data_IF_839624437043
#
_entry.id   IF_839624437043
#
_cell.length_a   1.000
_cell.length_b   1.000
_cell.length_c   1.000
_cell.angle_alpha   90.00
_cell.angle_beta   90.00
_cell.angle_gamma   90.00
#
_symmetry.space_group_name_H-M   'P 1'
#
loop_
_entity.id
_entity.type
_entity.pdbx_description
1 polymer ?
#
# COMPACT_ATOMS: atom_id res chain seq x y z
N UNK A 1 10.07 -8.71 20.29
CA UNK A 1 11.55 -7.58 19.82
C UNK A 1 11.33 -6.39 20.43
N UNK A 2 12.34 -6.10 21.38
CA UNK A 2 12.17 -5.27 22.14
C UNK A 2 12.91 -3.62 21.76
N UNK A 3 13.01 -3.88 20.70
CA UNK A 3 13.15 -2.49 20.11
C UNK A 3 11.99 -2.49 18.78
N UNK A 4 11.43 -0.69 18.33
CA UNK A 4 10.71 -0.39 17.29
C UNK A 4 10.74 -1.51 15.82
N UNK A 5 10.51 -1.57 14.99
CA UNK A 5 10.23 -2.40 14.01
C UNK A 5 9.07 -1.98 13.05
N UNK A 6 8.87 -1.51 11.55
CA UNK A 6 7.67 -1.83 10.54
C UNK A 6 8.55 -2.84 10.26
N UNK A 7 6.94 -3.63 10.60
CA UNK A 7 6.76 -5.23 10.10
C UNK A 7 5.37 -5.12 9.01
N UNK A 8 5.61 -5.29 7.47
CA UNK A 8 4.73 -5.66 6.90
C UNK A 8 4.45 -7.30 6.79
N UNK A 9 2.86 -6.77 7.37
CA UNK A 9 1.74 -8.09 7.68
C UNK A 9 1.46 -9.06 6.40
N UNK A 10 2.04 -10.05 6.32
CA UNK A 10 1.32 -11.32 5.70
C UNK A 10 1.66 -11.08 3.71
N UNK A 11 3.27 -10.33 4.09
CA UNK A 11 3.79 -10.73 2.76
C UNK A 11 3.64 -10.94 1.48
N UNK A 12 3.31 -13.07 1.72
CA UNK A 12 2.93 -13.88 0.80
C UNK A 12 1.42 -14.50 0.99
N UNK A 13 0.35 -13.73 1.27
CA UNK A 13 -0.98 -14.13 1.65
C UNK A 13 -1.51 -12.51 1.51
N UNK A 14 -2.70 -11.99 2.01
CA UNK A 14 -3.32 -11.79 2.05
C UNK A 14 -4.29 -11.89 3.35
N UNK A 15 -4.56 -10.71 4.43
CA UNK A 15 -4.96 -11.09 5.61
C UNK A 15 -6.74 -10.92 5.33
N UNK A 16 -7.11 -9.89 4.38
CA UNK A 16 -8.66 -10.08 3.73
C UNK A 16 -9.01 -11.09 3.11
N UNK A 17 -8.31 -12.09 2.64
CA UNK A 17 -8.94 -13.26 1.73
C UNK A 17 -10.15 -14.07 2.20
N UNK A 18 -11.28 -13.94 1.36
CA UNK A 18 -12.42 -14.40 2.08
C UNK A 18 -12.51 -15.43 3.26
N UNK A 19 -11.78 -16.19 2.58
CA UNK A 19 -11.47 -17.73 3.71
C UNK A 19 -10.57 -17.15 4.59
N UNK A 20 -10.26 -16.07 5.28
CA UNK A 20 -9.31 -15.86 6.54
C UNK A 20 -10.57 -15.38 7.21
N UNK A 21 -11.04 -16.20 8.90
CA UNK A 21 -11.92 -15.88 9.07
C UNK A 21 -11.78 -14.55 10.12
N UNK A 22 -12.90 -14.40 10.55
CA UNK A 22 -12.84 -12.48 10.98
C UNK A 22 -12.43 -12.29 12.81
N UNK A 23 -12.52 -13.97 13.23
CA UNK A 23 -11.88 -14.19 14.52
C UNK A 23 -9.97 -14.27 14.65
N UNK A 24 -9.77 -14.65 13.31
CA UNK A 24 -8.70 -14.72 13.21
C UNK A 24 -7.35 -13.55 13.25
N UNK A 25 -8.70 -12.62 12.15
CA UNK A 25 -8.10 -11.11 12.11
C UNK A 25 -8.17 -10.60 13.60
N UNK A 26 -9.29 -10.73 13.93
CA UNK A 26 -8.87 -10.38 15.12
C UNK A 26 -8.49 -10.54 16.24
N UNK A 27 -7.56 -11.87 16.01
CA UNK A 27 -6.12 -11.72 17.18
C UNK A 27 -4.75 -11.24 16.57
N UNK A 28 -5.18 -10.99 15.05
CA UNK A 28 -4.03 -10.23 14.53
C UNK A 28 -4.12 -8.90 14.79
N UNK A 29 -5.38 -8.24 15.05
CA UNK A 29 -5.44 -7.06 15.70
C UNK A 29 -5.12 -6.77 17.15
N UNK A 30 -5.59 -7.68 17.74
CA UNK A 30 -5.07 -7.38 19.25
C UNK A 30 -3.30 -7.39 19.39
N UNK A 31 -2.49 -8.25 18.72
CA UNK A 31 -1.10 -8.32 18.45
C UNK A 31 -1.11 -7.14 18.73
N UNK A 32 -1.37 -6.39 17.33
CA UNK A 32 -0.94 -5.19 16.73
C UNK A 32 -1.07 -3.99 18.20
N UNK A 33 -1.92 -3.73 18.54
CA UNK A 33 -2.85 -3.04 19.69
C UNK A 33 -1.65 -3.64 20.95
N UNK A 34 -1.62 -4.82 21.41
CA UNK A 34 -0.35 -4.78 22.51
C UNK A 34 1.25 -4.67 22.29
N UNK A 35 1.07 -4.67 20.87
CA UNK A 35 2.63 -4.06 20.09
C UNK A 35 2.69 -2.46 19.90
N UNK A 36 2.38 -2.00 20.45
CA UNK A 36 2.00 -0.10 19.91
C UNK A 36 3.20 0.47 19.35
N UNK A 37 4.48 0.03 19.86
CA UNK A 37 5.98 0.59 19.71
C UNK A 37 6.17 0.19 18.35
N UNK A 38 5.40 -1.03 17.83
CA UNK A 38 5.53 -1.39 16.35
C UNK A 38 4.81 -0.78 15.32
N UNK A 39 5.32 -0.14 13.93
CA UNK A 39 4.14 -0.10 13.19
C UNK A 39 4.23 -0.89 12.11
N UNK A 40 2.64 -1.28 12.16
CA UNK A 40 2.35 -2.41 11.49
C UNK A 40 2.00 -2.05 9.63
N UNK A 41 2.25 -2.46 8.93
CA UNK A 41 1.66 -2.14 7.15
C UNK A 41 1.07 -3.64 6.67
N UNK A 42 -0.55 -3.44 6.33
CA UNK A 42 -1.11 -4.25 5.61
C UNK A 42 -1.20 -4.03 4.69
N UNK A 43 -1.28 -4.74 3.82
CA UNK A 43 -1.95 -4.60 1.90
C UNK A 43 -2.51 -5.71 1.79
N UNK A 44 -3.87 -5.61 0.60
CA UNK A 44 -5.06 -5.99 0.30
C UNK A 44 -5.09 -5.73 -1.15
N UNK A 45 -5.67 -6.81 -2.18
CA UNK A 45 -6.75 -6.58 -2.79
C UNK A 45 -8.18 -6.51 -2.96
N UNK A 46 -8.07 -6.70 -1.47
CA UNK A 46 -10.14 -6.43 -0.63
C UNK A 46 -10.09 -5.41 -0.27
N UNK A 47 -9.74 -4.28 -0.99
CA UNK A 47 -10.57 -2.70 0.53
C UNK A 47 -11.72 -3.00 0.45
N UNK A 48 -13.10 -3.42 -0.13
CA UNK A 48 -14.08 -3.70 0.25
C UNK A 48 -14.41 -4.43 1.63
N UNK A 49 -13.74 -5.56 1.58
CA UNK A 49 -13.37 -6.79 2.82
C UNK A 49 -13.06 -5.94 4.06
N UNK A 50 -12.22 -5.22 3.68
CA UNK A 50 -11.14 -4.54 4.95
C UNK A 50 -11.92 -3.67 5.31
N UNK A 51 -12.23 -2.83 4.50
CA UNK A 51 -13.82 -1.62 4.99
C UNK A 51 -14.85 -2.14 5.93
N UNK A 52 -15.44 -3.34 5.17
CA UNK A 52 -16.23 -4.32 5.99
C UNK A 52 -16.00 -5.06 6.88
N UNK A 53 -14.78 -5.37 6.70
CA UNK A 53 -14.79 -6.44 8.81
C UNK A 53 -14.19 -5.00 9.75
N UNK A 54 -13.54 -3.98 9.25
CA UNK A 54 -12.91 -2.81 10.11
C UNK A 54 -13.69 -2.20 10.54
N UNK A 55 -15.36 -2.29 10.15
CA UNK A 55 -16.43 -1.25 10.47
C UNK A 55 -16.69 -1.77 11.58
N UNK A 56 -16.39 -3.03 12.30
CA UNK A 56 -16.78 -3.52 13.62
C UNK A 56 -15.82 -2.81 14.59
N UNK A 57 -16.88 -2.65 15.94
CA UNK A 57 -16.23 -2.00 16.86
C UNK A 57 -15.54 -3.05 17.47
N UNK A 58 -15.19 -3.98 17.31
CA UNK A 58 -14.21 -5.05 17.63
C UNK A 58 -13.09 -4.61 17.19
N UNK A 59 -12.90 -3.82 16.04
CA UNK A 59 -11.68 -3.03 15.55
C UNK A 59 -11.34 -1.59 15.64
N UNK A 60 -11.01 -1.47 16.88
CA UNK A 60 -10.34 -0.21 16.80
C UNK A 60 -9.74 0.62 15.97
N UNK A 61 -9.45 1.83 15.64
CA UNK A 61 -8.41 2.61 15.20
C UNK A 61 -7.15 2.29 15.91
N UNK A 62 -6.43 1.69 15.05
CA UNK A 62 -4.72 1.98 15.89
C UNK A 62 -4.24 2.27 15.09
N UNK A 63 -3.69 3.59 15.98
CA UNK A 63 -2.40 4.52 14.88
C UNK A 63 -0.79 4.33 14.71
N UNK A 64 -0.39 3.03 15.17
CA UNK A 64 0.22 2.28 14.87
C UNK A 64 -0.21 1.61 13.44
N UNK A 65 -1.17 1.17 12.72
CA UNK A 65 -1.66 0.23 11.70
C UNK A 65 -1.58 1.12 10.25
N UNK A 66 -1.30 0.86 9.18
CA UNK A 66 -0.89 1.64 8.29
C UNK A 66 -2.01 0.52 7.03
N UNK A 67 -2.94 0.61 7.03
CA UNK A 67 -3.85 0.06 5.68
C UNK A 67 -3.93 0.66 4.26
N UNK A 68 -3.77 -0.48 3.51
CA UNK A 68 -3.17 -0.34 2.30
C UNK A 68 -3.69 -0.74 1.13
N UNK A 69 -4.07 -0.51 -0.28
CA UNK A 69 -4.21 -1.67 -1.07
C UNK A 69 -3.45 -1.45 -2.65
N UNK A 70 -3.48 -2.72 -3.06
CA UNK A 70 -2.75 -2.76 -4.50
C UNK A 70 -3.77 -2.17 -5.88
N UNK A 71 -3.04 -1.33 -6.34
CA UNK A 71 -3.63 -0.72 -7.76
C UNK A 71 -2.82 -1.11 -8.93
N UNK A 72 -2.67 -2.02 -9.58
CA UNK A 72 -1.76 -2.43 -10.43
C UNK A 72 -2.33 -1.57 -12.35
N UNK A 73 -3.52 -1.32 -12.39
CA UNK A 73 -3.82 -0.57 -13.72
C UNK A 73 -4.96 0.26 -13.31
N UNK A 74 -5.79 1.26 -14.74
CA UNK A 74 -6.98 1.73 -14.41
C UNK A 74 -8.08 0.75 -14.38
N UNK A 75 -8.05 -0.10 -14.36
CA UNK A 75 -9.16 -1.85 -14.41
C UNK A 75 -9.54 -1.80 -13.17
N UNK A 76 -8.50 -0.98 -11.75
CA UNK A 76 -8.96 -1.89 -10.31
C UNK A 76 -8.81 -0.53 -9.15
N UNK A 77 -9.26 0.41 -10.23
CA UNK A 77 -8.59 2.23 -9.59
C UNK A 77 -10.03 2.38 -8.33
N UNK A 78 -11.26 1.41 -8.65
CA UNK A 78 -12.12 1.52 -8.04
C UNK A 78 -11.62 1.56 -6.63
N UNK A 79 -10.55 0.53 -5.99
CA UNK A 79 -10.16 0.18 -4.91
C UNK A 79 -9.77 0.90 -4.12
N UNK A 80 -9.56 2.39 -4.65
CA UNK A 80 -9.05 3.75 -4.03
C UNK A 80 -10.58 4.27 -3.13
N UNK A 81 -11.66 4.35 -3.46
CA UNK A 81 -12.72 4.60 -3.19
C UNK A 81 -13.10 3.69 -1.96
N UNK A 82 -13.08 2.25 -2.29
CA UNK A 82 -13.24 1.53 -1.16
C UNK A 82 -12.55 1.47 0.28
N UNK A 83 -10.61 1.83 -0.20
CA UNK A 83 -9.76 2.11 0.89
C UNK A 83 -9.87 3.42 1.59
N UNK A 84 -10.67 4.61 1.15
CA UNK A 84 -11.19 5.12 1.47
C UNK A 84 -12.31 5.11 2.78
N UNK A 85 -13.09 4.23 3.05
CA UNK A 85 -14.26 3.90 3.96
C UNK A 85 -13.38 2.75 4.99
N UNK A 86 -12.30 2.68 4.80
CA UNK A 86 -11.30 1.96 5.55
C UNK A 86 -10.98 2.58 6.93
N UNK A 87 -11.25 2.54 8.35
CA UNK A 87 -11.16 3.00 9.44
C UNK A 87 -9.39 3.02 9.80
N UNK A 88 -8.44 4.26 9.06
CA UNK A 88 -6.83 3.75 9.13
C UNK A 88 -6.16 5.42 9.99
N UNK A 89 -5.36 5.23 10.66
CA UNK A 89 -4.34 6.48 11.03
C UNK A 89 -3.62 6.49 9.56
N UNK A 90 -3.03 5.98 9.00
CA UNK A 90 -2.27 5.81 7.83
C UNK A 90 -3.12 4.98 6.55
N UNK A 91 -3.70 5.59 5.38
CA UNK A 91 -3.97 5.14 3.89
C UNK A 91 -3.06 4.97 3.43
N UNK A 92 -2.58 3.91 2.49
CA UNK A 92 -1.74 4.01 1.73
C UNK A 92 -1.83 3.08 0.20
N UNK A 93 -1.13 3.49 -1.02
CA UNK A 93 -1.77 2.27 -2.13
C UNK A 93 0.23 2.01 -2.58
N UNK A 94 -0.27 0.66 -2.93
CA UNK A 94 0.97 0.37 -3.68
C UNK A 94 0.48 0.27 -5.16
N UNK A 95 0.96 0.99 -6.06
CA UNK A 95 0.68 0.50 -7.87
C UNK A 95 1.95 -0.15 -7.81
N UNK A 96 1.99 -1.65 -7.28
CA UNK A 96 3.46 -2.79 -7.67
C UNK A 96 1.98 -4.15 -7.73
N UNK A 97 2.77 -4.96 -9.13
CA UNK A 97 3.04 -4.06 -9.88
C UNK A 97 2.56 -3.02 -10.82
N UNK A 98 2.68 -1.77 -11.15
CA UNK A 98 2.78 -0.97 -12.18
C UNK A 98 2.49 -1.30 -13.62
N UNK A 99 1.48 -2.31 -14.15
CA UNK A 99 1.26 -2.52 -15.42
C UNK A 99 0.47 -1.64 -16.46
N UNK A 100 -0.10 -0.68 -15.44
CA UNK A 100 -0.85 0.21 -16.98
C UNK A 100 -1.18 1.86 -16.61
N UNK A 101 -1.93 2.42 -17.29
CA UNK A 101 -2.21 3.82 -16.65
C UNK A 101 -2.72 4.03 -15.60
N UNK A 102 -3.01 4.73 -14.63
CA UNK A 102 -3.72 5.03 -14.02
C UNK A 102 -4.31 6.48 -13.54
N UNK A 103 -4.21 6.74 -14.97
CA UNK A 103 -4.72 8.76 -14.96
C UNK A 103 -5.84 8.31 -14.33
N UNK A 104 -6.17 9.47 -14.03
CA UNK A 104 -7.74 9.74 -13.04
C UNK A 104 -8.14 9.17 -11.43
N UNK A 105 -6.36 8.87 -11.16
CA UNK A 105 -6.38 8.71 -9.81
C UNK A 105 -6.71 9.17 -8.37
N UNK A 106 -7.67 9.08 -7.81
CA UNK A 106 -7.88 10.75 -6.85
C UNK A 106 -6.85 9.77 -5.57
N UNK A 107 -6.34 9.99 -5.22
CA UNK A 107 -5.83 10.21 -4.05
C UNK A 107 -5.97 11.00 -2.72
N UNK A 108 -7.18 11.60 -2.76
CA UNK A 108 -7.56 11.94 -1.28
C UNK A 108 -7.85 11.17 -0.73
N UNK A 109 -7.17 11.90 0.73
CA UNK A 109 -7.42 10.86 1.95
C UNK A 109 -6.20 9.65 1.92
N UNK A 110 -5.51 9.52 1.27
CA UNK A 110 -4.20 8.71 0.95
C UNK A 110 -3.24 9.72 1.48
N UNK A 111 -2.55 8.96 2.40
CA UNK A 111 -1.05 9.32 2.84
C UNK A 111 0.29 8.73 2.27
N UNK A 112 0.37 8.02 1.58
CA UNK A 112 1.36 7.51 0.57
C UNK A 112 1.17 6.25 -0.56
N UNK A 113 1.67 6.68 -1.42
CA UNK A 113 1.66 6.21 -2.58
C UNK A 113 3.58 5.37 -3.21
N UNK A 114 3.29 3.79 -3.07
CA UNK A 114 4.46 3.26 -3.69
C UNK A 114 4.11 2.84 -4.83
N UNK A 115 5.45 3.03 -5.67
CA UNK A 115 5.66 2.79 -7.20
C UNK A 115 6.30 1.82 -7.52
N UNK A 116 6.36 0.45 -8.02
CA UNK A 116 6.96 -0.51 -8.56
C UNK A 116 6.66 -1.29 -9.72
N UNK A 117 7.84 -1.78 -10.44
CA UNK A 117 7.23 -2.56 -11.72
C UNK A 117 7.55 -3.98 -11.15
N UNK A 118 6.99 -4.82 -12.04
CA UNK A 118 6.67 -6.23 -11.58
C UNK A 118 8.34 -6.95 -12.22
N UNK A 119 8.93 -7.69 -11.21
CA UNK A 119 10.13 -8.16 -11.10
C UNK A 119 9.87 -9.69 -11.75
N UNK A 120 10.57 -10.59 -11.96
CA UNK A 120 11.07 -11.94 -12.14
C UNK A 120 10.99 -12.28 -13.84
N UNK A 121 11.25 -13.57 -14.47
CA UNK A 121 11.92 -13.50 -15.96
C UNK A 121 10.55 -13.09 -16.74
N UNK A 122 9.36 -12.81 -16.73
CA UNK A 122 8.34 -12.57 -17.68
C UNK A 122 8.17 -11.04 -17.46
N UNK A 123 8.87 -10.36 -16.51
CA UNK A 123 8.17 -8.88 -16.13
C UNK A 123 7.70 -7.96 -17.29
N UNK A 124 7.12 -7.63 -16.85
CA UNK A 124 5.58 -6.68 -18.39
C UNK A 124 7.02 -4.96 -18.00
N UNK A 125 6.53 -4.56 -18.96
CA UNK A 125 7.25 -3.24 -18.76
C UNK A 125 6.80 -1.98 -18.13
N UNK A 126 6.87 -1.33 -17.31
CA UNK A 126 6.67 -0.04 -16.57
C UNK A 126 6.85 1.11 -17.23
N UNK A 127 5.69 1.37 -18.03
CA UNK A 127 6.08 3.13 -18.66
C UNK A 127 6.42 3.93 -17.62
N UNK A 128 7.19 5.07 -18.09
CA UNK A 128 7.70 6.02 -17.19
C UNK A 128 6.54 7.02 -16.72
N UNK A 129 6.01 7.03 -17.97
CA UNK A 129 4.41 7.97 -17.96
C UNK A 129 3.49 7.50 -16.83
N UNK A 130 3.23 6.71 -16.35
CA UNK A 130 2.42 6.19 -15.30
C UNK A 130 2.96 6.13 -13.94
N UNK A 131 4.32 6.45 -13.90
CA UNK A 131 5.17 7.07 -12.97
C UNK A 131 4.71 8.17 -12.81
N UNK A 132 4.93 9.44 -13.87
CA UNK A 132 4.46 10.81 -13.29
C UNK A 132 3.00 11.38 -13.37
N UNK A 133 2.40 10.42 -13.77
CA UNK A 133 0.69 10.22 -13.58
C UNK A 133 0.54 10.20 -11.86
N UNK A 134 1.52 9.14 -11.08
CA UNK A 134 0.94 9.26 -9.97
C UNK A 134 1.82 10.19 -9.21
N UNK A 135 3.37 10.78 -9.25
CA UNK A 135 3.83 11.78 -8.54
C UNK A 135 2.68 12.94 -8.79
N UNK A 136 2.20 13.29 -9.98
CA UNK A 136 1.39 14.65 -10.18
C UNK A 136 0.35 14.35 -9.49
N UNK A 137 -0.25 13.10 -8.70
CA UNK A 137 -1.58 12.77 -8.35
C UNK A 137 -0.82 12.92 -6.73
N UNK A 138 -0.23 13.01 -6.47
CA UNK A 138 0.60 12.58 -4.92
C UNK A 138 0.79 14.09 -4.71
N UNK A 139 1.25 15.05 -5.50
CA UNK A 139 1.63 16.61 -5.62
C UNK A 139 0.43 17.37 -5.30
N UNK A 140 -0.68 16.96 -5.82
CA UNK A 140 -1.74 17.38 -5.71
C UNK A 140 -2.63 17.22 -4.21
N UNK A 141 -2.18 16.34 -3.72
CA UNK A 141 -3.00 15.83 -2.54
C UNK A 141 -1.91 15.92 -1.10
N UNK A 142 -0.62 16.03 -1.64
CA UNK A 142 0.23 16.35 -0.55
C UNK A 142 0.71 14.82 0.01
N UNK A 143 0.18 14.04 -0.87
CA UNK A 143 0.75 11.83 -0.47
C UNK A 143 1.97 12.40 -0.58
N UNK A 144 2.85 11.36 0.28
CA UNK A 144 4.15 10.96 0.12
C UNK A 144 4.18 9.67 -1.03
N UNK A 145 5.54 10.29 -1.76
CA UNK A 145 5.85 9.29 -3.00
C UNK A 145 6.63 8.61 -2.94
N UNK A 146 7.03 7.07 -3.14
CA UNK A 146 8.06 6.36 -2.63
C UNK A 146 8.23 5.53 -4.10
N UNK A 147 9.06 5.75 -4.61
CA UNK A 147 9.63 4.92 -5.95
C UNK A 147 10.43 3.78 -5.65
N UNK A 148 10.05 2.66 -5.52
CA UNK A 148 10.97 1.27 -4.76
C UNK A 148 11.98 0.52 -5.96
N UNK A 149 11.51 0.59 -7.31
CA UNK A 149 12.08 0.36 -8.28
C UNK A 149 11.70 0.00 -9.22
N UNK A 150 12.01 -0.29 -11.14
CA UNK A 150 11.79 -0.40 -12.24
C UNK A 150 11.54 -1.80 -12.36
N UNK A 151 12.01 -2.34 -11.50
CA UNK A 151 11.74 -4.15 -11.76
C UNK A 151 12.03 -4.58 -13.01
N UNK A 152 11.78 -5.69 -13.79
CA UNK A 152 12.01 -6.43 -14.80
C UNK A 152 12.90 -7.60 -14.56
N UNK A 153 13.78 -8.27 -15.38
CA UNK A 153 14.18 -9.89 -14.94
C UNK A 153 15.36 -9.41 -14.03
N UNK A 154 15.97 -8.77 -13.94
CA UNK A 154 17.45 -8.67 -12.82
C UNK A 154 17.06 -6.79 -12.32
N UNK A 155 15.80 -7.20 -10.96
CA UNK A 155 15.70 -6.03 -10.55
C UNK A 155 16.35 -5.06 -10.00
N UNK A 156 17.91 -5.91 -9.75
CA UNK A 156 18.94 -5.32 -9.06
C UNK A 156 19.78 -4.44 -9.93
N UNK A 157 19.81 -4.81 -11.51
CA UNK A 157 20.68 -4.06 -12.84
C UNK A 157 19.56 -2.88 -12.73
N UNK A 158 18.64 -2.96 -13.15
CA UNK A 158 17.43 -2.08 -13.31
C UNK A 158 17.12 -0.93 -12.51
N UNK A 159 17.86 -0.85 -10.81
CA UNK A 159 17.45 -0.42 -9.96
C UNK A 159 16.27 0.76 -9.53
N UNK A 160 16.43 1.89 -8.35
CA UNK A 160 15.51 2.16 -7.65
C UNK A 160 15.47 3.57 -7.80
N UNK A 161 16.59 4.73 -9.14
CA UNK A 161 16.12 5.60 -9.32
C UNK A 161 15.82 6.07 -10.64
N UNK A 162 14.86 7.21 -10.47
CA UNK A 162 13.88 8.15 -11.28
C UNK A 162 14.41 9.15 -11.45
N UNK A 163 14.47 9.56 -12.47
CA UNK A 163 15.35 10.87 -13.22
C UNK A 163 16.31 11.22 -11.95
N UNK A 164 17.51 10.71 -12.19
CA UNK A 164 18.45 9.98 -11.36
C UNK A 164 18.37 10.58 -10.14
N UNK A 165 17.99 10.40 -9.45
CA UNK A 165 17.41 10.65 -7.73
C UNK A 165 16.42 9.58 -7.36
N UNK A 166 16.86 9.09 -6.14
CA UNK A 166 16.09 7.85 -5.40
C UNK A 166 14.74 9.06 -4.64
N UNK A 167 13.30 8.19 -4.44
CA UNK A 167 12.10 9.01 -4.05
C UNK A 167 12.18 7.95 -2.58
N UNK A 168 11.89 8.35 -1.47
CA UNK A 168 11.98 7.93 -0.26
C UNK A 168 10.96 8.52 0.44
N UNK A 169 10.18 8.95 -0.06
CA UNK A 169 9.03 9.98 1.04
C UNK A 169 8.25 9.16 1.81
N UNK A 170 7.82 9.22 3.04
CA UNK A 170 7.34 8.55 3.85
C UNK A 170 6.35 9.55 4.34
N UNK A 171 4.86 9.12 5.00
CA UNK A 171 3.96 9.66 5.33
C UNK A 171 4.46 9.88 6.73
N UNK A 172 3.99 11.27 7.32
CA UNK A 172 4.54 11.76 8.48
C UNK A 172 3.65 11.19 8.93
N UNK A 173 4.14 10.52 10.62
CA UNK A 173 2.96 9.93 11.33
C UNK A 173 3.08 10.92 12.25
N UNK A 174 1.15 10.77 12.50
CA UNK A 174 0.83 11.96 13.04
C UNK A 174 0.92 11.41 15.28
#
# INVERSE_FOLDING_TARGET
WAKPRRVFVNSMSDLFHEDVPADFIRDVWRTMEDTPRHTYQILTKRPERMADVLSDRDFPMLPNTWLGTSVEDGRVISRLDDLRRVPAAIRFVSFEPLIGSVAGADLSDIQWAIVGGESGPNARHMDPVWIDEIEAACRRVGAAFFFKQWGGRNKKATGRQLRGRTFDELPLSM
#
